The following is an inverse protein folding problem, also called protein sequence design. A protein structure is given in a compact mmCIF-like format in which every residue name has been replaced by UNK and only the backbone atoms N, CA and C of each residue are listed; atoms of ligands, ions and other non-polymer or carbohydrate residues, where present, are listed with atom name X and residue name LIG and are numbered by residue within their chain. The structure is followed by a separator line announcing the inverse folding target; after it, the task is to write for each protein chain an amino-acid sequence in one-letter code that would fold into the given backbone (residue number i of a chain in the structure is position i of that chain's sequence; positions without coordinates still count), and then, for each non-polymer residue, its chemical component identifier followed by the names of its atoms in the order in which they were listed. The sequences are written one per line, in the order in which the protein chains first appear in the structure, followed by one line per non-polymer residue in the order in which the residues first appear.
data_IF_676312246067
#
_entry.id   IF_676312246067
#
_cell.length_a   1.000
_cell.length_b   1.000
_cell.length_c   1.000
_cell.angle_alpha   90.00
_cell.angle_beta   90.00
_cell.angle_gamma   90.00
#
_symmetry.space_group_name_H-M   'P 1'
#
loop_
_entity.id
_entity.type
_entity.pdbx_description
1 polymer ?
#
# COMPACT_ATOMS: atom_id res chain seq x y z
N UNK A 1 -8.85 14.59 0.69
CA UNK A 1 -8.67 15.12 -0.24
C UNK A 1 -9.43 14.80 -1.74
N UNK A 2 -10.30 16.05 -2.27
CA UNK A 2 -10.66 15.30 -3.48
C UNK A 2 -9.65 14.95 -4.52
N UNK A 3 -9.76 14.05 -5.11
CA UNK A 3 -8.76 13.35 -6.30
C UNK A 3 -9.03 14.02 -7.38
N UNK A 4 -7.57 14.61 -7.78
CA UNK A 4 -7.35 15.48 -8.74
C UNK A 4 -7.79 14.35 -10.27
N UNK A 5 -9.05 15.70 -11.03
CA UNK A 5 -9.67 15.17 -11.69
C UNK A 5 -8.45 14.22 -13.03
N UNK A 6 -7.76 14.28 -13.41
CA UNK A 6 -6.18 14.51 -13.93
C UNK A 6 -6.03 12.89 -14.46
N UNK A 7 -6.34 12.23 -12.93
CA UNK A 7 -5.92 10.89 -12.88
C UNK A 7 -7.05 10.18 -12.75
N UNK A 8 -6.93 8.34 -12.59
CA UNK A 8 -7.66 7.46 -12.67
C UNK A 8 -8.64 7.44 -11.03
N UNK A 9 -9.88 7.66 -11.31
CA UNK A 9 -10.83 7.01 -10.29
C UNK A 9 -10.14 6.29 -9.28
N UNK A 10 -9.48 4.95 -9.50
CA UNK A 10 -8.70 4.03 -8.88
C UNK A 10 -7.08 3.98 -8.88
N UNK A 11 -6.40 4.00 -8.10
CA UNK A 11 -4.66 4.10 -8.64
C UNK A 11 -4.51 2.98 -7.91
N UNK A 12 -3.02 2.64 -8.06
CA UNK A 12 -2.15 1.18 -7.78
C UNK A 12 -2.52 0.08 -9.04
N UNK A 13 -1.31 -0.11 -10.12
CA UNK A 13 -0.96 -1.40 -10.70
C UNK A 13 -1.37 -2.73 -10.44
N UNK A 14 -2.15 -3.20 -9.16
CA UNK A 14 -2.23 -4.25 -8.67
C UNK A 14 -3.68 -4.32 -8.16
N UNK A 15 -4.26 -3.11 -8.60
CA UNK A 15 -6.23 -2.96 -7.96
C UNK A 15 -7.10 -4.29 -8.51
N UNK A 16 -8.01 -4.93 -8.02
CA UNK A 16 -8.56 -6.16 -8.35
C UNK A 16 -9.14 -5.77 -9.81
N UNK A 17 -9.88 -4.81 -10.34
CA UNK A 17 -10.55 -4.45 -11.07
C UNK A 17 -9.81 -4.35 -12.51
N UNK A 18 -8.46 -4.70 -12.52
CA UNK A 18 -7.42 -4.89 -13.82
C UNK A 18 -7.23 -6.33 -13.88
N UNK A 19 -7.72 -7.02 -13.22
CA UNK A 19 -6.76 -8.59 -13.69
C UNK A 19 -8.64 -9.65 -13.19
N UNK A 20 -9.11 -10.03 -13.24
CA UNK A 20 -10.43 -10.55 -13.47
C UNK A 20 -10.23 -11.93 -13.72
N UNK A 21 -9.56 -12.45 -14.65
CA UNK A 21 -8.75 -13.60 -15.33
C UNK A 21 -7.67 -14.38 -13.98
N UNK A 22 -7.15 -13.29 -13.30
CA UNK A 22 -6.12 -13.70 -12.06
C UNK A 22 -6.61 -14.58 -10.92
N UNK A 23 -7.95 -13.95 -10.86
CA UNK A 23 -8.76 -13.84 -9.19
C UNK A 23 -9.57 -15.28 -10.03
N UNK A 24 -9.72 -15.84 -11.43
CA UNK A 24 -10.30 -17.04 -11.20
C UNK A 24 -9.33 -18.13 -11.61
N UNK A 25 -7.99 -17.78 -11.82
CA UNK A 25 -7.16 -19.42 -12.08
C UNK A 25 -6.58 -19.44 -10.64
N UNK A 26 -5.96 -19.02 -9.52
CA UNK A 26 -6.33 -18.81 -8.05
C UNK A 26 -7.01 -20.42 -7.79
N UNK A 27 -6.22 -21.44 -7.29
CA UNK A 27 -6.58 -22.56 -6.76
C UNK A 27 -6.90 -22.36 -5.09
N UNK A 28 -6.53 -21.29 -4.19
CA UNK A 28 -6.36 -21.00 -3.12
C UNK A 28 -7.97 -20.16 -3.00
N UNK A 29 -8.75 -21.04 -2.08
CA UNK A 29 -10.42 -20.28 -2.01
C UNK A 29 -10.37 -19.50 -1.23
N UNK A 30 -9.45 -19.36 -0.09
CA UNK A 30 -8.98 -18.49 0.85
C UNK A 30 -8.41 -17.57 0.42
N UNK A 31 -7.95 -17.27 -0.67
CA UNK A 31 -7.30 -15.83 -1.52
C UNK A 31 -8.52 -15.23 -2.53
N UNK A 32 -9.38 -16.26 -2.77
CA UNK A 32 -10.71 -16.30 -3.92
C UNK A 32 -11.72 -15.13 -2.98
N UNK A 33 -11.89 -15.64 -1.41
CA UNK A 33 -12.55 -14.78 -1.01
C UNK A 33 -12.46 -13.43 -0.38
N UNK A 34 -11.20 -12.90 -0.98
CA UNK A 34 -10.87 -11.87 -0.73
C UNK A 34 -11.27 -10.00 -1.14
N UNK A 35 -12.41 -10.11 -1.68
CA UNK A 35 -13.03 -9.07 -2.61
C UNK A 35 -13.13 -7.85 -1.46
N UNK A 36 -13.05 -8.56 -0.17
CA UNK A 36 -13.53 -7.87 0.93
C UNK A 36 -12.00 -7.02 1.35
N UNK A 37 -10.64 -7.02 1.15
CA UNK A 37 -9.55 -6.77 1.60
C UNK A 37 -9.42 -5.63 0.57
N UNK A 38 -9.50 -5.34 -1.23
CA UNK A 38 -9.68 -4.07 -2.26
C UNK A 38 -10.78 -3.23 -1.08
N UNK A 39 -12.15 -3.43 -1.01
CA UNK A 39 -12.96 -3.04 -0.32
C UNK A 39 -13.20 -2.28 0.60
N UNK A 40 -12.45 -3.06 1.84
CA UNK A 40 -11.46 -2.38 3.05
C UNK A 40 -10.57 -1.34 2.28
N UNK A 41 -9.89 -1.14 1.91
CA UNK A 41 -9.17 0.22 1.26
C UNK A 41 -9.78 1.23 0.48
N UNK A 42 -10.95 0.52 -0.26
CA UNK A 42 -11.72 1.43 -0.85
C UNK A 42 -12.76 2.13 0.30
N UNK A 43 -12.80 1.41 1.22
CA UNK A 43 -13.87 2.29 2.13
C UNK A 43 -13.40 3.00 3.06
N UNK A 44 -11.94 2.82 3.46
CA UNK A 44 -11.47 4.20 4.35
C UNK A 44 -11.83 5.47 4.22
N UNK A 45 -12.14 6.15 5.25
CA UNK A 45 -12.64 7.34 5.69
C UNK A 45 -11.74 8.29 4.96
N UNK A 46 -10.64 8.04 4.71
CA UNK A 46 -9.35 9.08 4.12
C UNK A 46 -8.94 8.23 2.59
N UNK A 47 -9.01 8.85 1.53
CA UNK A 47 -9.02 8.89 0.25
C UNK A 47 -7.68 9.77 0.05
N UNK A 48 -6.20 9.65 -0.67
CA UNK A 48 -5.69 10.53 -1.04
C UNK A 48 -5.07 10.00 -2.80
N UNK A 49 -4.29 10.48 -3.13
CA UNK A 49 -3.84 10.42 -4.59
C UNK A 49 -2.46 9.53 -4.13
N UNK A 50 -2.37 8.36 -4.84
CA UNK A 50 -1.84 7.04 -4.31
C UNK A 50 -0.67 7.45 -5.85
N UNK A 51 0.40 6.87 -5.79
CA UNK A 51 1.39 7.06 -6.81
C UNK A 51 1.17 5.84 -7.77
N UNK A 52 0.75 4.51 -6.80
CA UNK A 52 0.47 3.42 -7.58
C UNK A 52 1.35 2.15 -7.80
N UNK A 53 2.96 2.76 -7.69
CA UNK A 53 4.08 2.19 -8.27
C UNK A 53 4.70 2.46 -7.21
N UNK A 54 4.64 2.77 -6.20
CA UNK A 54 5.74 3.13 -5.02
C UNK A 54 6.70 2.31 -4.92
N UNK A 55 7.46 1.51 -5.44
CA UNK A 55 8.69 0.46 -5.39
C UNK A 55 10.03 1.41 -5.00
N UNK A 56 10.92 0.83 -4.24
CA UNK A 56 12.60 1.93 -4.44
C UNK A 56 12.99 1.82 -5.55
N UNK A 57 12.99 0.92 -6.95
CA UNK A 57 13.40 1.82 -7.85
C UNK A 57 13.01 2.64 -8.70
N UNK A 58 11.64 3.00 -8.08
CA UNK A 58 10.78 4.81 -8.72
C UNK A 58 10.96 5.62 -8.30
N UNK A 59 11.85 5.69 -6.78
CA UNK A 59 12.62 6.53 -5.76
C UNK A 59 13.93 6.72 -6.26
N UNK A 60 14.46 8.20 -7.15
CA UNK A 60 15.50 8.89 -6.76
C UNK A 60 16.41 9.37 -5.41
N UNK A 61 17.49 8.87 -5.12
CA UNK A 61 18.17 9.57 -4.03
C UNK A 61 19.34 10.13 -4.91
N UNK A 62 19.51 11.43 -3.76
CA UNK A 62 20.53 12.57 -4.14
C UNK A 62 21.87 11.56 -3.72
N UNK A 63 23.21 11.96 -4.01
CA UNK A 63 24.56 11.24 -3.20
C UNK A 63 24.46 11.40 -2.46
N UNK A 64 24.42 12.20 -1.48
CA UNK A 64 24.26 12.57 -0.13
C UNK A 64 23.28 11.74 0.93
N UNK A 65 21.97 11.29 0.11
CA UNK A 65 20.63 10.63 0.71
C UNK A 65 19.68 12.27 1.53
N UNK A 66 20.04 13.43 1.19
CA UNK A 66 19.10 14.25 1.62
C UNK A 66 17.95 14.63 0.74
N UNK A 67 18.32 14.44 -0.34
CA UNK A 67 16.80 14.51 -0.99
C UNK A 67 16.29 13.35 -2.20
N UNK A 68 14.91 13.35 -1.95
CA UNK A 68 14.33 12.36 -2.58
C UNK A 68 12.73 12.67 -3.76
N UNK A 69 13.19 12.03 -4.70
CA UNK A 69 12.49 12.27 -5.83
C UNK A 69 11.42 11.04 -6.41
N UNK A 70 10.43 10.93 -6.17
CA UNK A 70 9.73 9.86 -7.47
C UNK A 70 9.51 10.38 -8.17
N UNK A 71 9.52 9.27 -9.36
CA UNK A 71 9.30 9.05 -10.66
C UNK A 71 7.81 7.78 -10.91
N UNK A 72 7.83 7.71 -12.23
CA UNK A 72 7.11 6.62 -13.08
C UNK A 72 5.59 6.93 -12.21
N UNK A 73 5.15 7.98 -12.58
CA UNK A 73 3.00 8.07 -12.61
C UNK A 73 2.62 7.77 -12.67
N UNK A 74 2.84 6.61 -14.19
CA UNK A 74 1.68 6.18 -14.85
C UNK A 74 0.61 5.65 -14.12
N UNK A 75 0.63 4.85 -12.72
CA UNK A 75 -0.43 4.46 -12.05
C UNK A 75 -0.86 5.30 -10.76
N UNK A 76 -0.75 6.44 -11.01
CA UNK A 76 -1.36 7.44 -10.38
C UNK A 76 -3.00 7.52 -10.33
N UNK A 77 -3.72 7.35 -9.25
CA UNK A 77 -5.22 7.34 -8.62
C UNK A 77 -5.73 7.80 -7.40
N UNK A 78 -6.97 8.04 -7.38
CA UNK A 78 -7.83 7.25 -5.76
C UNK A 78 -7.33 6.16 -5.05
N UNK A 79 -6.52 6.37 -3.74
CA UNK A 79 -6.70 5.63 -3.19
C UNK A 79 -6.36 5.48 -1.35
N UNK A 80 -6.41 4.66 -0.54
CA UNK A 80 -5.84 4.30 0.21
C UNK A 80 -4.34 4.49 0.25
N UNK A 81 -3.78 5.41 1.22
CA UNK A 81 -1.74 5.99 1.21
C UNK A 81 -1.31 4.60 1.81
N UNK A 82 -2.03 3.76 2.61
CA UNK A 82 -1.04 2.30 2.94
C UNK A 82 -0.76 1.37 1.81
N UNK A 83 -1.69 1.90 0.42
CA UNK A 83 -1.10 0.44 -0.35
C UNK A 83 0.21 1.02 -0.89
N UNK A 84 0.64 2.08 -1.38
CA UNK A 84 2.01 2.92 -1.73
C UNK A 84 2.74 2.55 -0.17
N UNK A 85 2.86 2.85 1.00
CA UNK A 85 3.66 2.39 1.80
C UNK A 85 3.91 0.97 1.95
N UNK A 86 2.49 0.08 2.18
CA UNK A 86 2.64 -1.31 2.33
C UNK A 86 3.51 -1.69 0.81
N UNK A 87 3.92 -1.05 -0.41
CA UNK A 87 4.36 -1.63 -1.85
C UNK A 87 5.64 -0.90 -1.77
N UNK A 88 6.12 0.20 -1.19
CA UNK A 88 7.30 0.74 -0.99
C UNK A 88 8.00 -0.18 0.08
N UNK A 89 7.52 -0.70 1.69
CA UNK A 89 8.34 -1.32 2.30
C UNK A 89 8.51 -2.94 1.94
N UNK A 90 7.48 -3.39 1.14
CA UNK A 90 7.82 -4.62 0.59
C UNK A 90 9.28 -4.42 -0.17
N UNK A 91 9.21 -3.40 -0.86
CA UNK A 91 9.77 -3.29 -2.20
C UNK A 91 11.77 -3.58 -1.89
N UNK A 92 11.72 -2.63 -0.54
CA UNK A 92 12.94 -2.32 0.21
C UNK A 92 13.19 -3.83 0.82
N UNK A 93 12.04 -4.59 1.49
CA UNK A 93 12.44 -5.77 2.79
C UNK A 93 12.08 -6.93 2.59
N UNK A 94 12.35 -7.62 3.35
CA UNK A 94 12.09 -8.69 3.13
C UNK A 94 10.94 -9.28 3.94
N UNK A 95 10.23 -10.23 4.29
CA UNK A 95 8.90 -10.58 4.57
C UNK A 95 9.18 -10.46 6.28
N UNK A 96 9.83 -11.17 6.64
CA UNK A 96 10.15 -11.01 8.08
C UNK A 96 11.14 -9.85 8.32
N UNK A 97 11.75 -9.36 7.97
CA UNK A 97 12.47 -7.84 8.09
C UNK A 97 11.26 -6.59 7.99
N UNK A 98 10.52 -6.76 7.01
CA UNK A 98 9.53 -5.65 7.21
C UNK A 98 8.81 -5.98 8.34
N UNK A 99 8.44 -7.52 8.61
CA UNK A 99 7.43 -7.54 10.33
C UNK A 99 7.86 -6.94 11.90
N UNK A 100 9.28 -7.25 11.32
CA UNK A 100 10.13 -6.74 12.49
C UNK A 100 9.97 -4.97 12.69
N UNK A 101 10.34 -4.25 11.66
CA UNK A 101 10.71 -2.60 11.78
C UNK A 101 8.81 -2.17 11.39
N UNK A 102 7.96 -3.16 11.17
CA UNK A 102 6.48 -2.57 11.21
C UNK A 102 6.28 -1.34 12.06
N UNK A 103 6.10 -1.63 13.41
CA UNK A 103 6.07 -0.61 14.29
C UNK A 103 6.59 0.80 14.24
N UNK A 104 8.41 0.97 13.84
CA UNK A 104 8.67 2.14 13.84
C UNK A 104 8.78 2.46 12.30
N UNK A 105 8.29 1.89 11.04
CA UNK A 105 8.24 2.57 10.01
C UNK A 105 6.70 3.07 9.87
N UNK A 106 5.54 2.39 10.65
CA UNK A 106 4.33 3.22 10.88
C UNK A 106 4.18 3.93 11.79
N UNK A 107 5.12 4.58 12.81
CA UNK A 107 5.67 5.51 13.68
C UNK A 107 6.34 6.57 13.00
N UNK A 108 6.98 6.21 12.64
CA UNK A 108 7.74 7.28 11.82
C UNK A 108 7.19 7.69 10.79
N UNK A 109 6.38 7.44 10.02
CA UNK A 109 5.08 7.67 8.66
C UNK A 109 3.98 8.23 9.07
N UNK A 110 3.10 8.27 10.64
CA UNK A 110 2.34 8.82 11.00
C UNK A 110 3.13 9.77 11.39
N UNK A 111 4.03 10.14 12.13
CA UNK A 111 4.82 11.31 13.13
C UNK A 111 4.69 12.44 11.31
N UNK A 112 6.16 12.08 10.53
CA UNK A 112 6.34 12.88 9.76
C UNK A 112 4.59 13.39 8.53
N UNK A 113 3.52 12.73 8.81
CA UNK A 113 2.50 12.54 8.31
C UNK A 113 1.68 13.44 9.18
N UNK A 114 1.67 14.23 10.24
CA UNK A 114 1.21 14.94 11.36
C UNK A 114 1.89 16.36 11.02
N UNK A 115 3.19 16.51 11.11
CA UNK A 115 4.00 17.43 10.64
C UNK A 115 3.41 18.28 9.49
N UNK A 116 3.19 17.64 8.39
CA UNK A 116 2.99 17.70 7.11
C UNK A 116 1.68 18.53 6.95
N UNK A 117 0.60 17.44 7.72
CA UNK A 117 -0.77 18.10 7.68
C UNK A 117 -0.30 19.21 8.55
N UNK A 118 0.03 19.68 9.68
CA UNK A 118 0.23 20.67 10.28
C UNK A 118 0.85 21.96 9.55
N UNK A 119 2.51 21.69 8.73
CA UNK A 119 3.07 22.69 7.84
C UNK A 119 1.41 23.28 6.48
N UNK A 120 1.13 22.31 6.11
CA UNK A 120 0.06 22.73 5.09
C UNK A 120 -1.16 23.33 5.74
N UNK A 121 -1.41 23.58 6.88
CA UNK A 121 -2.68 24.07 7.67
C UNK A 121 -4.11 22.97 7.12
N UNK A 122 -4.12 21.46 7.15
CA UNK A 122 -5.03 20.70 6.66
C UNK A 122 -6.07 20.80 7.77
N UNK A 123 -7.41 20.90 7.47
CA UNK A 123 -8.36 20.64 8.61
C UNK A 123 -8.45 19.01 8.84
N UNK A 124 -7.62 17.95 7.89
CA UNK A 124 -7.93 16.40 7.96
C UNK A 124 -7.04 16.52 9.71
N UNK A 125 -7.74 16.00 10.56
CA UNK A 125 -7.22 15.33 11.90
C UNK A 125 -6.01 14.64 11.76
N UNK A 126 -4.99 14.80 11.97
CA UNK A 126 -3.74 13.76 12.32
C UNK A 126 -4.25 12.00 12.40
N UNK A 127 -4.52 12.39 13.91
CA UNK A 127 -4.86 11.25 14.90
C UNK A 127 -6.19 10.19 14.38
N UNK A 128 -7.14 10.77 13.30
CA UNK A 128 -8.50 10.33 12.64
C UNK A 128 -7.96 9.28 11.33
N UNK A 129 -6.99 10.04 11.16
CA UNK A 129 -6.11 9.71 10.08
C UNK A 129 -5.21 8.30 9.94
N UNK A 130 -4.88 8.33 11.22
CA UNK A 130 -4.09 7.47 11.46
C UNK A 130 -4.81 6.41 12.12
N UNK A 131 -6.15 6.45 12.98
CA UNK A 131 -6.63 5.38 13.59
C UNK A 131 -7.47 5.03 12.44
N UNK A 132 -7.87 5.64 11.29
CA UNK A 132 -8.44 4.93 10.21
C UNK A 132 -7.10 4.19 9.60
N UNK A 133 -6.00 4.99 8.90
CA UNK A 133 -4.81 4.09 8.20
C UNK A 133 -3.95 2.92 8.53
N UNK A 134 -3.52 3.13 10.01
CA UNK A 134 -2.93 2.44 10.29
C UNK A 134 -3.23 0.65 10.64
N UNK A 135 -4.84 0.83 10.65
CA UNK A 135 -5.29 -0.54 10.49
C UNK A 135 -5.32 -1.50 9.26
N UNK A 136 -5.53 -0.91 8.43
CA UNK A 136 -5.44 -0.68 6.79
C UNK A 136 -3.94 -1.05 6.48
N UNK A 137 -2.89 -0.71 7.25
CA UNK A 137 -1.71 -0.88 6.28
C UNK A 137 -1.21 -2.83 6.22
N UNK A 138 -1.79 -3.82 7.43
CA UNK A 138 -2.08 -4.85 7.25
C UNK A 138 -2.61 -5.12 6.40
N UNK A 139 -3.74 -4.74 5.83
CA UNK A 139 -4.86 -4.94 4.85
C UNK A 139 -4.09 -4.81 3.43
N UNK A 140 -3.41 -3.90 3.18
CA UNK A 140 -2.94 -3.32 1.91
C UNK A 140 -1.66 -4.08 1.52
N UNK A 141 -0.97 -4.97 2.48
CA UNK A 141 0.75 -6.10 2.46
C UNK A 141 -0.82 -7.25 2.27
N UNK A 142 -1.73 -7.20 2.37
CA UNK A 142 -2.61 -8.84 2.37
C UNK A 142 -3.08 -8.49 0.52
N UNK A 143 -3.39 -7.53 0.51
CA UNK A 143 -3.90 -7.66 -1.24
C UNK A 143 -2.75 -7.62 -1.71
N UNK A 144 -1.44 -7.17 -1.73
CA UNK A 144 -0.38 -7.03 -2.24
C UNK A 144 0.51 -8.16 -2.29
N UNK A 145 0.09 -8.73 -1.52
CA UNK A 145 1.04 -10.23 -1.45
C UNK A 145 -0.05 -11.06 -2.62
N UNK A 146 -1.15 -11.39 -2.01
CA UNK A 146 -2.46 -11.74 -3.32
C UNK A 146 -1.94 -11.36 -4.52
N UNK A 147 -2.09 -10.38 -4.50
CA UNK A 147 -1.46 -9.97 -5.89
C UNK A 147 0.00 -11.01 -6.83
N UNK A 148 0.85 -10.74 -5.78
CA UNK A 148 2.00 -11.58 -6.00
C UNK A 148 2.30 -12.84 -6.05
N UNK A 149 1.08 -13.82 -5.43
CA UNK A 149 0.68 -15.13 -5.47
C UNK A 149 0.52 -15.12 -7.27
N UNK A 150 -0.70 -14.51 -7.37
CA UNK A 150 -1.73 -14.56 -8.62
C UNK A 150 -0.80 -14.06 -10.21
N UNK A 151 0.24 -13.16 -9.66
CA UNK A 151 1.31 -12.75 -10.96
C UNK A 151 2.21 -13.64 -11.27
N UNK A 152 2.60 -14.19 -10.13
CA UNK A 152 3.97 -15.32 -10.08
C UNK A 152 4.63 -15.59 -9.36
N UNK A 153 3.40 -17.23 -9.49
CA UNK A 153 3.72 -18.62 -8.10
C UNK A 153 5.11 -18.71 -7.59
N UNK A 154 5.92 -18.56 -8.63
CA UNK A 154 7.19 -19.22 -8.17
C UNK A 154 8.18 -17.63 -7.52
N UNK A 155 7.96 -16.93 -7.61
CA UNK A 155 8.31 -15.32 -7.14
C UNK A 155 9.30 -15.74 -6.00
N UNK A 156 10.44 -15.68 -5.45
CA UNK A 156 11.15 -15.63 -4.34
C UNK A 156 10.74 -14.72 -3.15
N UNK A 157 9.65 -14.34 -2.98
CA UNK A 157 8.98 -13.13 -2.39
C UNK A 157 7.72 -13.83 -1.53
N UNK A 158 7.69 -14.81 -1.67
CA UNK A 158 6.33 -15.40 -1.13
C UNK A 158 7.04 -16.53 -0.21
N UNK A 159 7.07 -16.24 0.82
CA UNK A 159 6.91 -16.91 2.54
C UNK A 159 6.90 -16.08 3.57
N UNK A 160 6.01 -16.90 4.45
CA UNK A 160 5.52 -16.98 5.52
C UNK A 160 5.13 -15.65 6.36
N UNK A 161 5.16 -14.68 6.36
CA UNK A 161 4.65 -13.52 6.99
C UNK A 161 3.19 -13.24 6.43
N UNK A 162 3.53 -13.11 5.61
CA UNK A 162 1.81 -12.60 4.53
C UNK A 162 0.70 -14.46 5.07
N UNK A 163 1.14 -15.59 5.37
CA UNK A 163 0.57 -16.14 6.04
C UNK A 163 0.26 -16.37 7.71
N UNK A 164 1.01 -15.53 8.33
CA UNK A 164 0.88 -15.45 9.38
C UNK A 164 0.10 -13.89 9.67
N UNK A 165 0.06 -12.72 8.97
CA UNK A 165 -0.81 -11.57 9.21
C UNK A 165 -2.31 -12.37 8.58
N UNK A 166 -2.74 -13.47 7.03
CA UNK A 166 -3.61 -13.69 7.04
C UNK A 166 -4.12 -14.89 7.92
N UNK A 167 -3.83 -15.15 9.25
CA UNK A 167 -4.63 -16.00 9.97
C UNK A 167 -5.07 -14.83 11.32
N UNK A 168 -5.23 -13.71 11.01
CA UNK A 168 -6.10 -12.98 12.20
C UNK A 168 -7.03 -12.15 11.52
N UNK A 169 -7.47 -11.77 10.01
CA UNK A 169 -8.41 -10.95 9.41
C UNK A 169 -9.32 -11.69 8.35
#
# INVERSE_FOLDING_TARGET
MPVPQAYGKTGTYWHLETRPDELERMDDPSLKKRSSIDQKLKDSKFQTSVHGDAKLANFCFSSDSSEVAAVDFQYVGGGCGMKDLAYFVGSCFRDEEAEHIEEEVLGYYFCQMKIFLEEIDNPISSDELEKDWRPLYRVAWADFHRFMKGWSPGHWKLSDYSERVNRKY
#
